data_IF_202596065305
#
_entry.id   IF_202596065305
#
_cell.length_a   1.000
_cell.length_b   1.000
_cell.length_c   1.000
_cell.angle_alpha   90.00
_cell.angle_beta   90.00
_cell.angle_gamma   90.00
#
_symmetry.space_group_name_H-M   'P 1'
#
loop_
_entity.id
_entity.type
_entity.pdbx_description
1 polymer ?
#
# COMPACT_ATOMS: atom_id res chain seq x y z
N UNK A 1 22.35 17.69 2.90
CA UNK A 1 22.96 16.07 3.17
C UNK A 1 21.42 15.79 3.65
N UNK A 2 21.12 14.90 2.85
CA UNK A 2 19.81 14.03 3.14
C UNK A 2 20.16 13.47 4.50
N UNK A 3 19.42 13.41 5.89
CA UNK A 3 19.94 12.32 6.33
C UNK A 3 18.52 11.60 5.76
N UNK A 4 19.05 9.83 5.71
CA UNK A 4 18.23 8.92 5.21
C UNK A 4 17.65 9.19 6.06
N UNK A 5 16.17 9.25 6.71
CA UNK A 5 15.26 9.21 7.07
C UNK A 5 14.78 7.55 7.54
N UNK A 6 15.22 6.84 8.50
CA UNK A 6 14.65 5.59 8.54
C UNK A 6 13.12 4.86 8.12
N UNK A 7 13.10 4.33 7.35
CA UNK A 7 11.87 4.26 6.86
C UNK A 7 10.92 3.64 8.00
N UNK A 8 9.83 3.93 8.11
CA UNK A 8 8.82 3.23 9.28
C UNK A 8 8.11 2.45 8.74
N UNK A 9 9.06 1.45 7.47
CA UNK A 9 7.99 0.22 6.79
C UNK A 9 9.02 -0.40 6.75
N UNK A 10 8.77 -1.81 7.07
CA UNK A 10 9.74 -3.02 6.71
C UNK A 10 9.98 -3.21 5.38
N UNK A 11 10.80 -4.11 5.15
CA UNK A 11 11.41 -3.94 3.42
C UNK A 11 10.35 -4.58 2.34
N UNK A 12 9.45 -5.40 3.27
CA UNK A 12 7.96 -6.20 2.66
C UNK A 12 6.96 -4.93 2.64
N UNK A 13 6.47 -4.59 3.26
CA UNK A 13 5.84 -3.53 3.11
C UNK A 13 6.28 -2.07 1.96
N UNK A 14 7.27 -1.78 2.32
CA UNK A 14 8.42 -0.64 1.17
C UNK A 14 8.47 -1.30 -0.14
N UNK A 15 8.48 -2.72 -0.53
CA UNK A 15 8.74 -3.10 -2.12
C UNK A 15 7.04 -2.80 -2.37
N UNK A 16 5.61 -3.31 -1.76
CA UNK A 16 4.36 -3.33 -2.01
C UNK A 16 3.87 -1.92 -2.13
N UNK A 17 4.76 -1.11 -1.09
CA UNK A 17 4.36 0.63 -1.80
C UNK A 17 4.95 0.90 -3.09
N UNK A 18 5.71 0.19 -3.41
CA UNK A 18 6.66 0.82 -4.56
C UNK A 18 5.93 0.02 -5.97
N UNK A 19 5.24 -0.91 -5.69
CA UNK A 19 4.69 -1.81 -6.73
C UNK A 19 2.80 -0.66 -6.83
N UNK A 20 2.18 -0.46 -5.36
CA UNK A 20 0.93 0.33 -5.28
C UNK A 20 0.82 1.78 -6.18
N UNK A 21 0.10 2.38 -5.94
CA UNK A 21 -0.40 4.19 -6.70
C UNK A 21 0.17 4.64 -5.40
N UNK A 22 0.08 4.82 -4.27
CA UNK A 22 0.47 5.27 -3.66
C UNK A 22 2.20 5.23 -3.05
N UNK A 23 2.94 7.10 -3.01
CA UNK A 23 4.12 6.92 -2.17
C UNK A 23 4.25 7.00 -0.65
N UNK A 24 5.75 6.30 -0.54
CA UNK A 24 5.76 6.14 1.17
C UNK A 24 4.82 7.33 1.45
N UNK A 25 5.61 8.41 1.68
CA UNK A 25 5.16 9.23 2.10
C UNK A 25 4.05 9.29 2.58
N UNK A 26 2.97 9.27 0.87
CA UNK A 26 1.51 9.40 1.19
C UNK A 26 0.84 8.31 2.04
N UNK A 27 1.66 7.38 2.16
CA UNK A 27 0.95 5.76 3.28
C UNK A 27 1.47 6.43 4.54
N UNK A 28 2.44 7.19 5.04
CA UNK A 28 3.08 7.58 5.71
C UNK A 28 1.74 8.62 6.62
N UNK A 29 1.76 9.83 5.97
CA UNK A 29 0.24 11.18 5.39
C UNK A 29 -1.10 9.74 6.15
N UNK A 30 -1.28 9.35 5.32
CA UNK A 30 -2.83 7.95 5.54
C UNK A 30 -2.56 7.73 6.78
N UNK A 31 -1.90 6.94 7.46
CA UNK A 31 -1.69 5.94 8.49
C UNK A 31 -2.02 7.38 9.87
N UNK A 32 -0.98 8.37 9.68
CA UNK A 32 -0.84 9.51 10.58
C UNK A 32 -2.25 10.11 10.75
N UNK A 33 -2.74 10.25 9.67
CA UNK A 33 -4.25 11.10 9.88
C UNK A 33 -5.49 10.00 10.04
N UNK A 34 -5.32 8.63 10.19
CA UNK A 34 -5.87 7.69 10.86
C UNK A 34 -5.33 7.08 12.36
N UNK A 35 -4.13 8.33 12.93
CA UNK A 35 -3.77 7.91 14.77
C UNK A 35 -2.90 5.67 14.35
N UNK A 36 -2.44 5.68 13.11
CA UNK A 36 -2.25 4.69 13.12
C UNK A 36 -0.31 4.55 13.04
N UNK A 37 0.18 5.77 13.08
CA UNK A 37 1.24 5.93 12.89
C UNK A 37 1.49 6.97 12.86
N UNK A 38 2.66 7.26 14.61
CA UNK A 38 2.65 9.09 14.48
C UNK A 38 4.40 9.38 13.73
N UNK A 39 4.07 9.83 12.63
CA UNK A 39 5.06 10.11 11.72
C UNK A 39 5.54 11.81 12.09
N UNK A 40 6.86 12.26 12.25
CA UNK A 40 7.03 13.66 11.97
C UNK A 40 7.45 14.27 10.66
N UNK A 41 6.70 15.25 10.58
CA UNK A 41 7.51 15.97 8.95
C UNK A 41 8.19 16.98 9.00
N UNK A 42 9.02 16.85 8.42
CA UNK A 42 9.65 18.44 8.17
C UNK A 42 9.49 19.78 7.16
N UNK A 43 8.20 19.80 7.53
CA UNK A 43 7.48 20.52 6.24
C UNK A 43 6.52 21.23 6.98
N UNK A 44 6.22 22.58 6.33
CA UNK A 44 5.21 23.47 6.74
C UNK A 44 4.28 23.14 7.06
N UNK A 45 3.03 23.41 7.88
CA UNK A 45 1.42 22.83 8.03
C UNK A 45 0.76 22.98 6.80
N UNK A 46 1.09 24.28 5.91
CA UNK A 46 0.18 24.13 5.18
C UNK A 46 0.53 22.99 3.56
N UNK A 47 1.94 23.40 3.27
CA UNK A 47 2.47 22.39 2.71
C UNK A 47 2.35 20.45 2.81
N UNK A 48 1.61 20.26 4.46
CA UNK A 48 1.28 18.85 4.78
C UNK A 48 0.37 18.92 4.35
N UNK A 49 -1.37 19.95 4.97
CA UNK A 49 -2.25 19.86 4.34
C UNK A 49 -2.60 19.92 3.07
N UNK A 50 -1.76 20.16 2.31
CA UNK A 50 -1.95 20.10 0.97
C UNK A 50 -1.36 18.45 0.21
N UNK A 51 -1.22 17.88 1.11
CA UNK A 51 -0.49 16.44 1.02
C UNK A 51 -1.28 15.28 1.25
N UNK A 52 -2.10 16.15 2.70
CA UNK A 52 -3.15 15.40 3.20
C UNK A 52 -4.39 15.48 2.13
N UNK A 53 -4.75 15.83 1.41
CA UNK A 53 -5.76 16.73 0.29
C UNK A 53 -5.44 15.66 -0.55
N UNK A 54 -4.27 15.69 -1.11
CA UNK A 54 -3.37 15.09 -2.20
C UNK A 54 -3.81 13.70 -2.21
N UNK A 55 -3.25 12.95 -1.00
CA UNK A 55 -3.69 11.89 -0.62
C UNK A 55 -4.95 11.30 -0.25
N UNK A 56 -5.83 12.34 -0.05
CA UNK A 56 -7.38 11.77 -0.01
C UNK A 56 -8.06 11.65 -1.04
N UNK A 57 -7.76 12.38 -1.80
CA UNK A 57 -8.86 12.27 -3.60
C UNK A 57 -8.13 11.11 -3.99
N UNK A 58 -6.63 10.70 -3.94
CA UNK A 58 -6.27 9.38 -4.58
C UNK A 58 -6.48 7.95 -3.77
N UNK A 59 -6.67 8.30 -2.64
CA UNK A 59 -7.92 6.93 -1.74
C UNK A 59 -9.14 6.95 -2.73
N UNK A 60 -10.18 8.58 -2.77
CA UNK A 60 -11.43 8.63 -3.25
C UNK A 60 -11.29 7.59 -4.99
N UNK A 61 -10.33 8.59 -5.88
CA UNK A 61 -9.58 7.83 -7.31
C UNK A 61 -9.47 5.97 -7.35
N UNK A 62 -9.11 5.47 -6.10
CA UNK A 62 -9.05 3.90 -5.57
C UNK A 62 -10.08 3.54 -5.89
N UNK A 63 -11.31 3.96 -4.71
CA UNK A 63 -12.33 3.04 -4.88
C UNK A 63 -13.73 3.74 -5.70
N UNK A 64 -13.21 4.70 -6.66
CA UNK A 64 -14.15 4.94 -7.98
C UNK A 64 -13.57 4.07 -8.74
N UNK A 65 -12.55 3.96 -8.85
CA UNK A 65 -11.76 2.50 -9.65
C UNK A 65 -12.03 1.08 -9.72
N UNK A 66 -12.14 0.53 -8.40
CA UNK A 66 -12.56 -0.60 -8.13
C UNK A 66 -14.02 -0.70 -8.18
N UNK A 67 -15.08 0.31 -8.38
CA UNK A 67 -16.59 0.49 -8.57
C UNK A 67 -16.73 0.49 -9.55
N UNK A 68 -15.51 1.10 -10.58
CA UNK A 68 -15.70 1.24 -12.31
C UNK A 68 -15.50 -0.44 -12.82
N UNK A 69 -14.42 -0.91 -12.42
CA UNK A 69 -13.65 -1.91 -13.05
C UNK A 69 -14.84 -3.50 -12.89
N UNK A 70 -15.34 -3.60 -11.24
CA UNK A 70 -16.00 -4.29 -10.89
C UNK A 70 -17.69 -4.47 -11.70
N UNK A 71 -18.22 -2.84 -11.62
CA UNK A 71 -19.34 -2.64 -12.97
C UNK A 71 -19.28 -3.08 -14.42
N UNK A 72 -18.09 -2.75 -14.42
CA UNK A 72 -17.97 -3.89 -15.68
C UNK A 72 -17.48 -4.91 -16.11
N UNK A 73 -17.83 -5.82 -14.85
CA UNK A 73 -17.17 -7.36 -14.99
C UNK A 73 -15.90 -7.25 -15.68
N UNK A 74 -14.87 -6.48 -15.13
CA UNK A 74 -13.44 -6.34 -15.59
C UNK A 74 -12.78 -7.20 -14.12
N UNK A 75 -13.46 -6.57 -12.87
CA UNK A 75 -12.92 -7.66 -11.84
C UNK A 75 -13.95 -8.48 -11.04
N UNK A 76 -13.65 -9.59 -11.21
CA UNK A 76 -14.64 -10.71 -10.55
C UNK A 76 -15.18 -10.78 -8.70
N UNK A 77 -15.77 -11.22 -8.65
CA UNK A 77 -15.66 -11.69 -6.99
C UNK A 77 -14.57 -12.44 -6.35
N UNK A 78 -14.12 -13.36 -7.66
CA UNK A 78 -13.07 -14.16 -6.97
C UNK A 78 -11.60 -13.62 -6.76
N UNK A 79 -11.99 -13.08 -7.81
CA UNK A 79 -10.40 -11.55 -7.39
C UNK A 79 -10.22 -10.84 -6.39
N UNK A 80 -11.44 -10.09 -5.95
CA UNK A 80 -11.66 -9.84 -4.76
C UNK A 80 -11.42 -10.52 -3.42
N UNK A 81 -11.76 -11.95 -3.72
CA UNK A 81 -11.33 -12.85 -2.27
C UNK A 81 -10.11 -13.19 -2.21
N UNK A 82 -9.14 -12.97 -4.01
CA UNK A 82 -7.50 -13.53 -3.72
C UNK A 82 -7.29 -11.86 -3.03
N UNK A 83 -7.61 -10.85 -3.65
CA UNK A 83 -7.07 -9.90 -2.94
C UNK A 83 -7.19 -9.80 -1.42
N UNK A 84 -8.42 -10.60 -0.94
CA UNK A 84 -8.50 -10.07 0.78
C UNK A 84 -7.77 -10.90 1.42
N UNK A 85 -7.40 -12.22 0.73
CA UNK A 85 -5.99 -13.27 1.31
C UNK A 85 -5.28 -12.87 1.20
N UNK A 86 -4.71 -12.28 0.25
CA UNK A 86 -3.62 -11.47 0.08
C UNK A 86 -3.10 -10.74 1.29
N UNK A 87 -4.19 -9.62 1.04
CA UNK A 87 -3.94 -8.53 2.37
C UNK A 87 -3.90 -9.25 3.64
N UNK A 88 -4.69 -10.19 4.00
CA UNK A 88 -4.97 -10.94 5.76
C UNK A 88 -3.58 -11.03 5.64
N UNK A 89 -2.72 -12.36 4.69
CA UNK A 89 -1.62 -12.43 4.87
C UNK A 89 -0.14 -11.55 5.11
N UNK A 90 -0.54 -10.17 4.40
CA UNK A 90 0.16 -9.59 4.59
C UNK A 90 0.28 -8.44 5.92
N UNK A 91 -1.23 -8.09 6.49
CA UNK A 91 -1.33 -8.25 7.36
C UNK A 91 -0.51 -9.13 8.72
N UNK A 92 -0.62 -10.49 8.78
CA UNK A 92 0.11 -11.81 9.13
C UNK A 92 1.70 -11.41 9.30
N UNK A 93 2.48 -10.77 8.15
CA UNK A 93 3.65 -11.04 7.59
C UNK A 93 4.07 -9.60 8.54
N UNK A 94 3.69 -8.30 8.53
CA UNK A 94 3.97 -7.24 9.43
C UNK A 94 3.93 -7.34 11.31
N UNK A 95 3.16 -8.57 11.59
CA UNK A 95 3.28 -8.57 13.11
C UNK A 95 4.52 -9.82 13.28
N UNK A 96 5.00 -10.36 11.89
CA UNK A 96 6.09 -11.26 12.19
C UNK A 96 7.64 -11.07 12.20
N UNK A 97 8.40 -11.52 13.06
CA UNK A 97 9.82 -11.97 12.17
C UNK A 97 9.91 -12.49 10.93
N UNK A 98 9.64 -11.97 9.64
CA UNK A 98 10.35 -12.58 8.52
C UNK A 98 11.89 -12.82 8.26
N UNK A 99 12.84 -13.90 8.10
CA UNK A 99 13.83 -13.66 7.64
C UNK A 99 13.88 -12.95 6.52
N UNK A 100 15.39 -11.85 6.59
CA UNK A 100 15.59 -11.34 4.83
C UNK A 100 15.39 -12.10 4.11
N UNK A 101 16.29 -13.65 4.13
CA UNK A 101 16.13 -14.25 2.83
C UNK A 101 14.78 -14.80 2.12
N UNK A 102 13.84 -14.66 3.00
CA UNK A 102 12.45 -15.11 2.51
C UNK A 102 11.62 -14.24 1.81
N UNK A 103 12.03 -12.51 2.41
CA UNK A 103 11.37 -11.56 1.73
C UNK A 103 10.88 -11.56 0.29
N UNK A 104 11.62 -12.04 -0.64
CA UNK A 104 11.57 -11.94 -1.75
C UNK A 104 10.71 -12.92 -2.22
N UNK A 105 10.78 -14.02 -1.38
CA UNK A 105 9.71 -15.33 -2.17
C UNK A 105 8.56 -14.85 -1.33
N UNK A 106 7.87 -13.87 -0.56
CA UNK A 106 6.61 -13.42 -0.26
C UNK A 106 6.36 -12.38 -1.58
N UNK A 107 6.76 -11.76 -1.82
CA UNK A 107 6.93 -10.76 -3.24
C UNK A 107 6.74 -11.33 -4.22
N UNK A 108 7.43 -12.24 -4.52
CA UNK A 108 7.12 -12.73 -6.06
C UNK A 108 5.72 -13.80 -5.66
N UNK A 109 5.35 -14.38 -4.38
CA UNK A 109 3.84 -15.25 -4.63
C UNK A 109 3.13 -14.14 -4.75
N UNK A 110 3.11 -12.67 -3.97
CA UNK A 110 2.02 -12.02 -4.31
C UNK A 110 2.10 -11.31 -5.66
N UNK A 111 3.42 -11.36 -6.38
CA UNK A 111 3.36 -10.70 -7.62
C UNK A 111 2.47 -11.71 -8.76
N UNK A 112 2.91 -13.09 -8.21
CA UNK A 112 2.26 -14.34 -9.11
C UNK A 112 1.36 -14.13 -8.96
N UNK A 113 0.24 -14.15 -8.31
CA UNK A 113 -1.01 -14.08 -7.97
C UNK A 113 -1.73 -12.94 -8.30
N UNK A 114 -1.73 -11.72 -8.35
CA UNK A 114 -1.86 -10.47 -8.81
C UNK A 114 -2.07 -10.63 -10.20
N UNK A 115 -0.81 -10.90 -10.73
CA UNK A 115 -0.66 -11.36 -12.37
C UNK A 115 -1.70 -12.31 -12.86
N UNK A 116 -1.77 -13.32 -12.09
CA UNK A 116 -2.98 -14.30 -12.27
C UNK A 116 -4.24 -13.92 -12.53
N UNK A 117 -5.13 -12.75 -11.37
CA UNK A 117 -6.13 -12.11 -11.03
C UNK A 117 -6.49 -11.15 -12.49
N UNK A 118 -5.24 -10.55 -12.94
CA UNK A 118 -5.36 -9.56 -14.23
C UNK A 118 -4.70 -10.25 -15.26
N UNK A 119 -4.75 -11.82 -15.41
CA UNK A 119 -4.75 -12.22 -16.81
C UNK A 119 -5.72 -11.67 -17.91
N UNK A 120 -5.39 -11.03 -18.61
CA UNK A 120 -5.98 -10.56 -20.19
C UNK A 120 -5.87 -11.52 -21.01
#
# INVERSE_FOLDING_TARGET
MSEFEESNFNNIIRKIIKKSLFTERQIEIILNQKDLLESKFSITKGAYYRQVGQSREKLIALFYSIILLRGLGILLPDDIDVISKLSEQISVINDSDVFPEREDDVINVIDRVIRQACNM
#
